data_IF_999168109204
#
_entry.id   IF_999168109204
#
_cell.length_a   1.000
_cell.length_b   1.000
_cell.length_c   1.000
_cell.angle_alpha   90.00
_cell.angle_beta   90.00
_cell.angle_gamma   90.00
#
_symmetry.space_group_name_H-M   'P 1'
#
loop_
_entity.id
_entity.type
_entity.pdbx_description
1 polymer ?
#
# COMPACT_ATOMS: atom_id res chain seq x y z
N UNK A 1 -6.76 -22.51 -11.32
CA UNK A 1 -5.85 -22.01 -10.32
C UNK A 1 -5.28 -20.62 -11.04
N UNK A 2 -4.43 -19.73 -10.62
CA UNK A 2 -4.23 -18.37 -11.58
C UNK A 2 -2.63 -18.84 -11.87
N UNK A 3 -2.05 -18.46 -12.84
CA UNK A 3 -0.62 -19.02 -12.92
C UNK A 3 0.51 -18.16 -11.77
N UNK A 4 1.47 -18.65 -11.53
CA UNK A 4 2.58 -18.32 -10.91
C UNK A 4 2.74 -16.53 -11.21
N UNK A 5 3.00 -16.31 -12.54
CA UNK A 5 3.05 -15.04 -13.00
C UNK A 5 2.32 -13.89 -12.11
N UNK A 6 1.07 -14.36 -12.08
CA UNK A 6 -0.35 -13.66 -11.73
C UNK A 6 -0.47 -13.40 -10.45
N UNK A 7 0.09 -14.44 -9.59
CA UNK A 7 0.22 -14.17 -8.10
C UNK A 7 1.18 -13.54 -7.40
N UNK A 8 2.29 -13.21 -8.45
CA UNK A 8 3.36 -11.99 -8.47
C UNK A 8 3.06 -10.81 -8.75
N UNK A 9 2.38 -10.67 -9.87
CA UNK A 9 2.05 -9.00 -10.26
C UNK A 9 0.68 -8.49 -9.55
N UNK A 10 -0.41 -9.16 -9.04
CA UNK A 10 -1.00 -9.00 -8.37
C UNK A 10 -0.86 -7.48 -6.90
N UNK A 11 -0.44 -8.55 -6.45
CA UNK A 11 -0.29 -7.49 -4.98
C UNK A 11 1.07 -6.63 -5.22
N UNK A 12 2.04 -6.67 -6.40
CA UNK A 12 2.31 -5.52 -6.79
C UNK A 12 1.87 -4.20 -7.73
N UNK A 13 0.91 -4.48 -8.18
CA UNK A 13 -0.13 -3.69 -8.77
C UNK A 13 -0.98 -3.22 -7.82
N UNK A 14 -1.39 -3.56 -6.97
CA UNK A 14 -2.18 -3.12 -5.97
C UNK A 14 -1.24 -2.58 -4.54
N UNK A 15 -0.14 -2.66 -4.44
CA UNK A 15 0.62 -1.34 -4.28
C UNK A 15 0.77 -0.86 -4.99
N UNK A 16 1.24 -0.92 -6.43
CA UNK A 16 1.33 0.43 -6.98
C UNK A 16 0.05 1.46 -7.00
N UNK A 17 -0.75 1.06 -7.13
CA UNK A 17 -2.05 1.48 -7.36
C UNK A 17 -2.34 2.24 -5.50
N UNK A 18 -1.86 2.21 -4.74
CA UNK A 18 -2.21 2.53 -3.73
C UNK A 18 -1.03 3.43 -3.20
N UNK A 19 -0.09 3.85 -3.47
CA UNK A 19 1.23 4.56 -3.86
C UNK A 19 0.75 5.67 -4.71
N UNK A 20 0.10 5.41 -5.59
CA UNK A 20 0.13 6.13 -6.74
C UNK A 20 -1.38 7.28 -6.08
N UNK A 21 -2.23 6.43 -5.59
CA UNK A 21 -3.21 7.32 -5.17
C UNK A 21 -3.07 8.17 -4.03
N UNK A 22 -2.39 7.58 -3.03
CA UNK A 22 -1.73 8.06 -1.94
C UNK A 22 -0.71 9.67 -2.39
N UNK A 23 -0.15 9.21 -2.96
CA UNK A 23 0.67 10.51 -3.79
C UNK A 23 -0.06 11.75 -3.94
N UNK A 24 -1.27 11.33 -5.00
CA UNK A 24 -2.23 12.38 -5.21
C UNK A 24 -3.03 12.93 -4.04
N UNK A 25 -3.53 11.95 -2.99
CA UNK A 25 -3.75 12.69 -2.21
C UNK A 25 -3.22 13.80 -1.33
N UNK A 26 -1.85 13.23 -1.17
CA UNK A 26 -0.67 13.69 -0.52
C UNK A 26 -0.27 15.27 -1.43
N UNK A 27 -0.27 15.29 -2.10
CA UNK A 27 0.05 16.70 -3.11
C UNK A 27 -1.33 17.48 -2.62
N UNK A 28 -2.22 17.10 -3.26
CA UNK A 28 -3.24 17.98 -2.88
C UNK A 28 -3.94 18.70 -1.23
N UNK A 29 -3.28 17.62 -0.27
CA UNK A 29 -3.48 18.24 0.87
C UNK A 29 -1.96 19.27 0.85
N UNK A 30 -0.83 19.15 0.18
CA UNK A 30 0.24 20.17 0.23
C UNK A 30 0.14 21.16 -0.18
N UNK A 31 -1.07 21.40 -0.78
CA UNK A 31 -1.44 22.58 -1.68
C UNK A 31 -3.13 22.86 -1.10
N UNK A 32 -2.74 22.91 0.69
CA UNK A 32 -4.16 23.38 1.46
C UNK A 32 -5.49 22.71 1.51
N UNK A 33 -5.52 21.47 0.16
CA UNK A 33 -6.63 20.50 -0.09
C UNK A 33 -6.87 19.91 1.53
N UNK A 34 -8.89 20.37 1.65
CA UNK A 34 -9.47 19.15 2.63
C UNK A 34 -9.94 18.27 1.58
N UNK A 35 -10.63 17.35 2.84
CA UNK A 35 -11.11 16.49 2.24
C UNK A 35 -12.42 16.48 1.66
N UNK A 36 -13.02 17.93 1.06
CA UNK A 36 -14.17 18.14 0.67
C UNK A 36 -13.37 17.96 -0.57
N UNK A 37 -13.39 17.37 -1.80
CA UNK A 37 -12.96 18.04 -2.87
C UNK A 37 -13.71 17.17 -4.28
N UNK A 38 -14.10 17.31 -5.16
CA UNK A 38 -15.22 16.69 -6.84
C UNK A 38 -14.70 14.76 -6.57
N UNK A 39 -13.47 14.77 -6.42
CA UNK A 39 -12.88 13.12 -6.90
C UNK A 39 -12.49 12.58 -5.57
N UNK A 40 -12.75 13.05 -4.36
CA UNK A 40 -12.86 11.85 -3.57
C UNK A 40 -12.90 10.71 -3.25
N UNK A 41 -14.07 10.34 -4.18
CA UNK A 41 -14.90 9.43 -4.25
C UNK A 41 -14.16 8.04 -5.16
N UNK A 42 -13.26 8.88 -5.86
CA UNK A 42 -12.67 8.21 -6.99
C UNK A 42 -11.40 7.59 -5.91
N UNK A 43 -10.70 8.64 -5.52
CA UNK A 43 -9.71 7.80 -4.87
C UNK A 43 -9.90 7.52 -3.64
N UNK A 44 -11.00 7.29 -2.98
CA UNK A 44 -11.06 5.88 -1.79
C UNK A 44 -11.70 4.85 -2.52
N UNK A 45 -12.40 4.86 -3.70
CA UNK A 45 -12.58 3.34 -4.47
C UNK A 45 -11.29 2.81 -5.05
N UNK A 46 -10.21 3.83 -5.80
CA UNK A 46 -9.20 3.11 -6.24
C UNK A 46 -7.95 2.86 -5.45
N UNK A 47 -8.09 3.52 -3.87
CA UNK A 47 -7.11 2.71 -2.62
C UNK A 47 -7.37 1.83 -1.99
N UNK A 48 -9.27 1.47 -2.13
CA UNK A 48 -9.76 0.31 -1.71
C UNK A 48 -9.81 -0.82 -2.30
N UNK A 49 -9.45 -0.34 -3.79
CA UNK A 49 -9.06 -1.34 -5.03
C UNK A 49 -7.80 -1.85 -4.66
N UNK A 50 -6.28 -0.84 -4.84
CA UNK A 50 -5.45 -1.40 -4.32
C UNK A 50 -5.08 -1.95 -3.15
N UNK A 51 -5.65 -1.73 -2.11
CA UNK A 51 -6.11 -3.18 -0.91
C UNK A 51 -6.17 -3.86 -0.99
N UNK A 52 -7.41 -4.20 -1.86
CA UNK A 52 -7.62 -5.57 -1.95
C UNK A 52 -7.10 -6.30 -2.39
N UNK A 53 -6.32 -6.03 -3.69
CA UNK A 53 -5.27 -6.71 -4.55
C UNK A 53 -4.18 -7.22 -4.15
N UNK A 54 -3.45 -6.20 -3.35
CA UNK A 54 -2.18 -6.16 -2.88
C UNK A 54 -2.55 -7.25 -1.61
N UNK A 55 -3.37 -7.27 -0.55
CA UNK A 55 -3.76 -8.06 0.56
C UNK A 55 -4.28 -9.84 0.02
N UNK A 56 -5.52 -9.52 -1.11
CA UNK A 56 -5.56 -10.53 -2.10
C UNK A 56 -4.25 -11.72 -2.41
N UNK A 57 -3.59 -10.78 -3.64
CA UNK A 57 -2.30 -11.28 -3.94
C UNK A 57 -1.10 -11.84 -2.84
N UNK A 58 -0.88 -10.91 -1.80
CA UNK A 58 0.19 -11.44 -1.36
C UNK A 58 -0.29 -12.46 -0.30
N UNK A 59 -1.20 -12.46 0.61
CA UNK A 59 -1.29 -13.71 0.86
C UNK A 59 -1.83 -15.14 -0.06
N UNK A 60 -2.38 -14.76 -1.39
CA UNK A 60 -2.75 -15.75 -2.17
C UNK A 60 -1.16 -16.17 -2.78
N UNK A 61 -0.01 -15.39 -2.54
CA UNK A 61 1.10 -15.96 -3.04
C UNK A 61 2.12 -17.01 -1.54
N UNK A 62 1.61 -16.21 -0.64
CA UNK A 62 2.39 -16.85 0.45
C UNK A 62 1.39 -18.29 0.88
N UNK A 63 0.03 -18.61 0.61
CA UNK A 63 -0.80 -19.83 0.94
C UNK A 63 -0.10 -20.82 -0.55
N UNK A 64 0.37 -20.45 -1.82
CA UNK A 64 0.94 -21.05 -2.46
C UNK A 64 2.31 -21.68 -2.39
N UNK A 65 3.34 -20.65 -1.64
CA UNK A 65 4.50 -20.84 -1.59
C UNK A 65 4.75 -21.68 -0.33
N UNK A 66 4.00 -21.53 0.68
CA UNK A 66 4.04 -22.66 1.58
C UNK A 66 4.75 -22.03 2.86
N UNK A 67 5.23 -20.67 2.58
CA UNK A 67 6.52 -20.33 3.38
C UNK A 67 6.03 -20.09 5.13
N UNK A 68 4.97 -20.67 5.57
CA UNK A 68 4.52 -20.22 7.00
C UNK A 68 4.31 -18.38 7.04
N UNK A 69 4.60 -18.34 8.35
CA UNK A 69 4.51 -16.71 8.70
C UNK A 69 6.04 -16.15 9.24
N UNK A 70 6.96 -16.19 8.60
CA UNK A 70 8.33 -15.38 8.75
C UNK A 70 8.21 -14.44 9.07
N UNK A 71 8.77 -13.77 9.83
CA UNK A 71 8.97 -12.27 10.57
C UNK A 71 8.52 -11.12 9.28
N UNK A 72 9.82 -11.01 8.52
CA UNK A 72 9.32 -10.59 6.78
C UNK A 72 7.77 -10.22 6.88
N UNK A 73 7.43 -11.05 6.64
CA UNK A 73 6.06 -11.39 6.29
C UNK A 73 4.89 -10.27 7.07
N UNK A 74 5.49 -10.81 8.22
CA UNK A 74 4.56 -10.16 9.42
C UNK A 74 5.03 -8.74 9.74
N UNK A 75 6.06 -8.55 9.24
CA UNK A 75 6.35 -7.32 9.07
C UNK A 75 5.30 -6.12 8.11
N UNK A 76 5.70 -6.70 6.80
CA UNK A 76 4.65 -6.55 5.94
C UNK A 76 3.00 -5.93 5.78
N UNK A 77 2.41 -7.01 7.07
CA UNK A 77 1.36 -6.49 7.40
C UNK A 77 1.33 -5.02 8.11
N UNK A 78 2.21 -5.22 8.62
CA UNK A 78 1.95 -3.55 9.51
C UNK A 78 1.95 -2.52 8.44
N UNK A 79 3.17 -2.80 7.27
CA UNK A 79 3.12 -2.48 6.17
C UNK A 79 1.57 -1.75 5.79
N UNK A 80 0.65 -3.02 5.45
CA UNK A 80 -0.22 -2.83 4.93
C UNK A 80 -1.60 -1.91 5.56
N UNK A 81 -1.01 -2.52 7.21
CA UNK A 81 -1.93 -1.77 7.98
C UNK A 81 -2.23 -0.24 7.96
N UNK A 82 -0.62 0.46 7.78
CA UNK A 82 -0.77 1.59 7.76
C UNK A 82 -1.03 2.28 6.12
N UNK A 83 -0.28 1.82 5.45
CA UNK A 83 -1.37 1.99 3.92
C UNK A 83 -2.85 2.19 3.91
N UNK A 84 -3.39 1.39 4.42
CA UNK A 84 -4.69 1.15 4.52
C UNK A 84 -5.38 2.71 5.40
N UNK A 85 -4.75 2.65 6.68
CA UNK A 85 -5.38 3.88 7.33
C UNK A 85 -4.84 5.33 6.67
N UNK A 86 -3.56 5.08 5.88
CA UNK A 86 -2.89 6.29 5.02
C UNK A 86 -3.56 7.25 4.52
N UNK A 87 -4.70 6.62 4.01
CA UNK A 87 -5.41 7.46 3.03
C UNK A 87 -6.28 8.55 4.44
N UNK A 88 -6.92 8.17 5.08
CA UNK A 88 -7.65 9.00 6.49
C UNK A 88 -6.74 10.04 7.41
N UNK A 89 -5.60 9.24 7.02
CA UNK A 89 -4.65 9.88 8.51
C UNK A 89 -3.88 10.87 7.21
N UNK A 90 -3.96 11.06 5.85
CA UNK A 90 -3.21 12.49 5.08
C UNK A 90 -4.09 13.72 5.38
N UNK A 91 -5.51 13.02 5.69
CA UNK A 91 -6.33 14.41 5.86
C UNK A 91 -6.41 15.10 7.19
N UNK A 92 -5.52 13.98 8.07
CA UNK A 92 -5.87 14.65 9.62
C UNK A 92 -4.44 14.85 10.22
N UNK A 93 -3.07 14.89 9.51
CA UNK A 93 -2.03 15.25 9.71
C UNK A 93 -1.33 16.25 8.48
N UNK A 94 -0.64 16.66 9.04
CA UNK A 94 0.71 17.47 8.08
C UNK A 94 0.92 16.69 6.86
N UNK A 95 0.46 17.13 5.31
CA UNK A 95 1.07 16.34 3.84
C UNK A 95 2.46 16.50 4.11
N UNK A 96 3.51 17.06 4.60
CA UNK A 96 4.42 17.08 4.42
C UNK A 96 5.43 15.21 4.95
N UNK A 97 4.82 14.74 5.99
CA UNK A 97 5.19 13.40 7.05
C UNK A 97 4.56 12.33 5.88
N UNK A 98 3.44 12.65 5.38
CA UNK A 98 3.35 11.39 3.93
C UNK A 98 4.31 11.92 2.69
N UNK A 99 4.63 13.27 2.26
CA UNK A 99 4.92 13.68 1.31
C UNK A 99 6.87 12.53 1.44
N UNK A 100 7.53 12.58 2.89
CA UNK A 100 8.41 11.92 2.72
C UNK A 100 8.60 10.55 3.51
N UNK A 101 7.36 10.26 4.01
CA UNK A 101 7.19 9.30 4.71
C UNK A 101 6.56 7.82 4.00
N UNK A 102 5.72 8.13 3.11
CA UNK A 102 5.24 7.17 1.77
C UNK A 102 6.81 6.71 1.09
N UNK A 103 7.76 7.26 0.55
CA UNK A 103 8.73 7.17 0.13
C UNK A 103 9.67 5.43 1.14
N UNK A 104 9.35 6.57 2.21
CA UNK A 104 10.56 5.60 3.53
C UNK A 104 9.58 4.25 3.87
N UNK A 105 8.35 4.42 3.25
CA UNK A 105 7.63 3.14 3.95
C UNK A 105 7.75 2.42 2.41
N UNK A 106 7.81 2.53 1.01
CA UNK A 106 8.03 2.19 0.28
C UNK A 106 9.57 1.28 -0.13
N UNK A 107 10.18 2.16 0.32
CA UNK A 107 11.72 1.66 0.75
C UNK A 107 11.76 0.37 1.60
N UNK A 108 11.31 0.50 2.84
CA UNK A 108 11.37 -0.59 3.64
C UNK A 108 10.42 -1.79 3.54
N UNK A 109 9.56 -1.74 2.72
CA UNK A 109 8.69 -2.70 1.98
C UNK A 109 9.60 -3.42 1.16
N UNK A 110 10.02 -2.75 0.39
CA UNK A 110 11.38 -3.40 -0.91
C UNK A 110 12.32 -4.23 -0.35
N UNK A 111 12.97 -3.16 0.52
CA UNK A 111 13.90 -4.51 1.20
C UNK A 111 13.17 -5.84 1.88
N UNK A 112 12.36 -5.30 3.03
CA UNK A 112 11.56 -6.86 3.58
C UNK A 112 11.63 -7.78 2.33
N UNK A 113 11.08 -7.55 0.74
CA UNK A 113 10.51 -8.28 -0.07
C UNK A 113 11.49 -8.84 -0.75
N UNK A 114 12.41 -8.16 -1.06
CA UNK A 114 14.26 -8.40 -1.59
C UNK A 114 14.74 -9.59 -0.66
N UNK A 115 15.47 -8.89 0.57
CA UNK A 115 16.50 -9.61 1.90
C UNK A 115 15.51 -10.71 2.26
N UNK A 116 14.04 -10.56 2.51
CA UNK A 116 13.60 -11.33 3.83
C UNK A 116 14.25 -11.57 5.02
N UNK A 117 14.89 -10.68 5.69
CA UNK A 117 15.93 -10.92 6.80
C UNK A 117 15.53 -11.80 7.73
N UNK A 118 14.29 -11.98 8.39
CA UNK A 118 13.70 -12.41 9.50
C UNK A 118 12.30 -13.58 9.26
#
# INVERSE_FOLDING_TARGET
MLSMKAYRLIPLFGNFVIIFVLGGATLHRLNGGDRNYPRRRLVAIMHGIGMFLSLLGAFGLQARLGIGWPGWFIAKIFIWLFLGAALALVYRLPGKFFWWGLPLVVLVAIYLATFKPF
#
